data_IF_914454569772
#
_entry.id   IF_914454569772
#
_cell.length_a   1.000
_cell.length_b   1.000
_cell.length_c   1.000
_cell.angle_alpha   90.00
_cell.angle_beta   90.00
_cell.angle_gamma   90.00
#
_symmetry.space_group_name_H-M   'P 1'
#
loop_
_entity.id
_entity.type
_entity.pdbx_description
1 polymer ?
#
# COMPACT_ATOMS: atom_id res chain seq x y z
N UNK A 1 0.79 -10.26 13.79
CA UNK A 1 -0.61 -9.33 14.40
C UNK A 1 -1.44 -9.81 12.88
N UNK A 2 -2.56 -9.94 13.34
CA UNK A 2 -3.44 -9.74 12.52
C UNK A 2 -4.38 -8.32 11.99
N UNK A 3 -4.22 -7.48 10.70
CA UNK A 3 -4.66 -6.65 10.45
C UNK A 3 -5.57 -6.15 11.16
N UNK A 4 -6.71 -7.09 11.20
CA UNK A 4 -8.24 -6.93 11.21
C UNK A 4 -8.27 -6.42 12.60
N UNK A 5 -7.73 -6.52 13.65
CA UNK A 5 -7.34 -6.05 15.08
C UNK A 5 -6.87 -4.53 15.44
N UNK A 6 -6.52 -4.08 14.31
CA UNK A 6 -5.93 -2.54 14.53
C UNK A 6 -6.76 -1.58 14.53
N UNK A 7 -6.58 -0.70 15.23
CA UNK A 7 -7.32 0.74 15.23
C UNK A 7 -6.51 1.56 13.78
N UNK A 8 -7.22 2.68 13.55
CA UNK A 8 -7.19 3.31 12.40
C UNK A 8 -5.55 3.86 12.28
N UNK A 9 -5.54 4.78 13.34
CA UNK A 9 -3.97 5.02 13.98
C UNK A 9 -2.54 3.77 13.83
N UNK A 10 -2.94 2.89 14.18
CA UNK A 10 -2.16 1.79 13.91
C UNK A 10 -1.48 1.60 12.45
N UNK A 11 -3.35 1.13 11.63
CA UNK A 11 -2.91 0.64 10.53
C UNK A 11 -2.47 2.05 9.22
N UNK A 12 -2.36 3.42 9.89
CA UNK A 12 -1.83 4.27 8.95
C UNK A 12 -0.55 3.82 9.75
N UNK A 13 0.17 3.75 10.74
CA UNK A 13 1.31 3.50 11.29
C UNK A 13 2.12 2.70 10.53
N UNK A 14 1.33 1.30 10.36
CA UNK A 14 2.09 0.44 9.48
C UNK A 14 1.71 0.84 7.92
N UNK A 15 0.55 1.12 7.43
CA UNK A 15 1.17 1.55 6.18
C UNK A 15 2.27 2.77 5.53
N UNK A 16 2.71 3.85 6.91
CA UNK A 16 3.77 4.04 6.09
C UNK A 16 4.98 3.56 6.36
N UNK A 17 5.04 2.84 7.28
CA UNK A 17 6.04 2.04 7.76
C UNK A 17 6.21 1.25 6.34
N UNK A 18 5.69 0.24 5.92
CA UNK A 18 5.48 -0.63 4.59
C UNK A 18 6.32 0.58 3.51
N UNK A 19 5.53 1.28 3.48
CA UNK A 19 5.94 2.32 2.04
C UNK A 19 7.60 2.85 2.48
N UNK A 20 7.58 3.26 3.74
CA UNK A 20 9.37 3.69 4.05
C UNK A 20 10.10 3.00 4.11
N UNK A 21 9.80 1.83 4.82
CA UNK A 21 10.76 0.55 4.35
C UNK A 21 11.41 0.15 2.73
N UNK A 22 10.13 0.18 2.25
CA UNK A 22 10.65 -0.14 0.81
C UNK A 22 11.09 0.97 -0.02
N UNK A 23 10.75 1.90 0.07
CA UNK A 23 11.49 3.15 -0.51
C UNK A 23 12.88 3.35 -0.06
N UNK A 24 13.23 3.03 1.50
CA UNK A 24 14.85 3.01 1.76
C UNK A 24 15.70 2.05 1.06
N UNK A 25 15.37 1.01 0.15
CA UNK A 25 15.74 0.16 -0.83
C UNK A 25 16.20 0.73 -2.23
N UNK A 26 15.48 1.89 -2.62
CA UNK A 26 15.09 2.17 -3.62
C UNK A 26 16.97 2.74 -4.26
N UNK A 27 17.38 2.52 -5.28
CA UNK A 27 18.07 3.66 -5.86
C UNK A 27 18.26 3.49 -7.28
N UNK A 28 18.46 5.01 -7.51
CA UNK A 28 18.92 6.76 -6.77
C UNK A 28 17.44 6.34 -6.07
N UNK A 29 18.04 7.37 -4.71
CA UNK A 29 16.57 7.52 -3.97
C UNK A 29 16.06 8.40 -4.65
N UNK A 30 14.61 8.15 -4.55
CA UNK A 30 13.64 8.78 -4.97
C UNK A 30 12.66 9.59 -3.68
N UNK A 31 12.84 10.88 -4.38
CA UNK A 31 11.93 12.03 -3.43
C UNK A 31 10.39 11.64 -3.44
N UNK A 32 9.67 11.05 -2.05
CA UNK A 32 8.17 11.15 -2.09
C UNK A 32 7.66 12.22 -2.23
N UNK A 33 6.53 12.30 -2.73
CA UNK A 33 5.50 13.51 -3.56
C UNK A 33 4.05 12.37 -2.91
N UNK A 34 3.22 13.21 -1.75
CA UNK A 34 2.20 12.87 -1.55
C UNK A 34 1.26 12.80 -2.82
N UNK A 35 0.33 11.42 -3.06
CA UNK A 35 -0.79 11.73 -3.22
C UNK A 35 -1.99 11.72 -2.64
N UNK A 36 -2.31 13.60 -2.68
CA UNK A 36 -3.13 13.70 -1.76
C UNK A 36 -4.52 13.14 -1.43
N UNK A 37 -5.09 12.37 -2.59
CA UNK A 37 -6.36 11.72 -2.05
C UNK A 37 -6.61 10.68 -1.55
N UNK A 38 -4.97 9.96 -0.97
CA UNK A 38 -4.89 9.02 -0.35
C UNK A 38 -4.71 9.32 1.25
N UNK A 39 -5.02 10.49 1.18
CA UNK A 39 -4.70 11.14 2.79
C UNK A 39 -6.97 10.71 3.98
N UNK A 40 -7.71 10.53 2.93
CA UNK A 40 -8.81 10.23 3.13
C UNK A 40 -8.67 8.93 3.59
N UNK A 41 -9.44 8.18 4.84
CA UNK A 41 -9.55 6.75 4.70
C UNK A 41 -11.32 6.74 4.32
N UNK A 42 -10.82 5.77 3.89
CA UNK A 42 -12.31 5.06 3.18
C UNK A 42 -13.35 4.28 3.74
N UNK A 43 -14.74 3.94 3.42
CA UNK A 43 -15.63 3.22 3.87
C UNK A 43 -14.69 1.91 3.40
N UNK A 44 -15.11 0.89 4.24
CA UNK A 44 -14.99 -0.62 3.43
C UNK A 44 -16.18 -1.28 2.78
N UNK A 45 -16.35 -1.04 1.60
CA UNK A 45 -17.53 -1.42 0.80
C UNK A 45 -17.19 -3.32 0.55
N UNK A 46 -16.69 -3.86 1.24
CA UNK A 46 -16.28 -5.06 0.31
C UNK A 46 -17.45 -5.98 0.82
N UNK A 47 -18.45 -6.18 -0.02
CA UNK A 47 -20.02 -7.39 -0.11
C UNK A 47 -19.93 -8.35 0.06
N UNK A 48 -17.94 -9.23 0.25
CA UNK A 48 -17.91 -10.15 -0.03
C UNK A 48 -17.86 -10.97 1.38
N UNK A 49 -17.38 -10.04 2.70
CA UNK A 49 -16.77 -10.22 3.75
C UNK A 49 -18.31 -10.26 5.06
N UNK A 50 -19.23 -9.53 4.43
CA UNK A 50 -20.42 -9.79 5.33
C UNK A 50 -20.45 -8.59 6.04
N UNK A 51 -19.37 -8.31 6.64
CA UNK A 51 -18.93 -7.13 7.41
C UNK A 51 -20.22 -5.76 7.73
N UNK A 52 -20.03 -5.22 8.49
CA UNK A 52 -20.58 -3.68 8.40
C UNK A 52 -20.07 -2.36 7.59
N UNK A 53 -20.58 -1.99 7.32
CA UNK A 53 -20.80 -0.66 6.44
C UNK A 53 -19.10 0.77 7.55
N UNK A 54 -19.64 0.57 8.88
CA UNK A 54 -19.17 1.35 9.82
C UNK A 54 -17.23 0.67 9.99
N UNK A 55 -16.86 -0.08 8.88
CA UNK A 55 -15.54 -0.36 8.79
C UNK A 55 -14.65 0.21 7.55
N UNK A 56 -13.36 0.59 8.02
CA UNK A 56 -12.71 1.64 7.03
C UNK A 56 -11.56 0.42 6.04
N UNK A 57 -11.19 0.95 5.34
CA UNK A 57 -9.72 0.89 5.01
C UNK A 57 -8.75 2.31 4.85
N UNK A 58 -7.61 2.33 5.37
CA UNK A 58 -6.67 3.21 5.45
C UNK A 58 -5.41 3.14 4.45
N UNK A 59 -5.28 4.10 3.74
CA UNK A 59 -3.97 4.04 2.50
C UNK A 59 -3.13 5.50 2.66
N UNK A 60 -2.02 4.73 1.69
CA UNK A 60 -1.43 6.20 1.42
C UNK A 60 -1.07 5.61 0.71
N UNK A 61 -0.23 7.08 -0.46
CA UNK A 61 0.25 6.64 -2.07
C UNK A 61 1.12 7.74 -1.97
N UNK A 62 2.02 7.53 -2.52
CA UNK A 62 3.23 8.11 -3.04
C UNK A 62 3.92 7.96 -4.22
N UNK A 63 4.15 9.25 -4.85
CA UNK A 63 5.00 9.42 -6.29
C UNK A 63 6.07 9.16 -6.26
N UNK A 64 7.07 8.02 -6.70
CA UNK A 64 8.61 8.07 -6.74
C UNK A 64 8.99 9.21 -7.39
N UNK A 65 9.45 9.96 -7.17
CA UNK A 65 9.92 11.32 -7.96
C UNK A 65 11.19 11.38 -7.91
N UNK A 66 11.90 11.69 -9.52
CA UNK A 66 13.46 12.10 -9.39
C UNK A 66 13.87 10.89 -9.40
N UNK A 67 13.47 9.74 -10.08
CA UNK A 67 14.33 8.44 -10.49
C UNK A 67 14.50 8.77 -11.98
N UNK A 68 15.27 8.38 -12.64
CA UNK A 68 15.76 8.74 -14.22
C UNK A 68 14.92 7.94 -14.80
N UNK A 69 14.16 8.07 -16.65
CA UNK A 69 13.58 7.26 -17.02
C UNK A 69 14.08 5.93 -17.41
N UNK A 70 15.33 5.75 -17.47
CA UNK A 70 16.28 4.54 -18.25
C UNK A 70 16.55 3.55 -16.91
N UNK A 71 16.01 4.12 -15.40
CA UNK A 71 16.18 3.55 -14.25
C UNK A 71 14.95 2.69 -13.73
N UNK A 72 13.68 2.90 -14.42
CA UNK A 72 12.84 2.31 -13.56
C UNK A 72 12.38 0.62 -13.62
N UNK A 73 13.17 0.11 -14.75
CA UNK A 73 13.13 -1.74 -14.75
C UNK A 73 13.80 -1.64 -13.52
N UNK A 74 15.61 -1.31 -13.20
CA UNK A 74 15.81 -1.65 -12.09
C UNK A 74 15.04 -0.97 -10.68
N UNK A 75 14.59 -0.07 -10.56
CA UNK A 75 13.50 0.13 -9.24
C UNK A 75 12.62 -0.53 -9.01
N UNK A 76 12.17 -1.18 -10.15
CA UNK A 76 10.88 -1.97 -9.89
C UNK A 76 11.42 -3.41 -9.38
N UNK A 77 12.89 -3.91 -9.99
CA UNK A 77 13.08 -4.68 -9.80
C UNK A 77 14.23 -4.67 -8.32
N UNK A 78 14.65 -3.88 -8.20
CA UNK A 78 14.62 -3.51 -6.28
C UNK A 78 13.54 -3.93 -5.73
N UNK A 79 12.30 -3.26 -5.90
CA UNK A 79 11.11 -3.39 -4.78
C UNK A 79 10.90 -4.70 -4.40
N UNK A 80 10.42 -5.21 -6.07
CA UNK A 80 10.32 -6.62 -6.29
C UNK A 80 10.78 -7.43 -5.36
N UNK A 81 12.35 -8.02 -5.02
CA UNK A 81 13.60 -8.00 -4.16
C UNK A 81 13.28 -7.82 -2.88
N UNK A 82 12.93 -6.87 -2.65
CA UNK A 82 12.42 -6.24 -1.38
C UNK A 82 11.52 -7.04 -0.70
N UNK A 83 10.43 -6.81 -1.27
CA UNK A 83 8.82 -7.68 -0.98
C UNK A 83 9.11 -8.98 -0.73
N UNK A 84 9.91 -9.42 -1.86
CA UNK A 84 10.18 -11.02 -1.87
C UNK A 84 11.11 -11.51 -0.47
N UNK A 85 11.76 -10.64 0.02
CA UNK A 85 12.87 -10.84 1.02
C UNK A 85 11.72 -10.93 2.52
N UNK A 86 11.14 -9.59 2.31
CA UNK A 86 10.19 -9.69 3.58
C UNK A 86 8.90 -11.22 3.96
N UNK A 87 9.21 -11.69 2.57
CA UNK A 87 8.06 -12.70 2.70
C UNK A 87 6.79 -11.96 1.95
N UNK A 88 6.63 -10.95 1.41
CA UNK A 88 5.31 -10.35 1.33
C UNK A 88 4.76 -11.37 -0.05
N UNK A 89 3.25 -11.82 -0.07
CA UNK A 89 3.07 -12.24 -1.41
C UNK A 89 2.71 -11.69 -2.64
N UNK A 90 3.22 -11.39 -3.58
CA UNK A 90 3.30 -10.80 -5.12
C UNK A 90 2.01 -11.56 -5.69
N UNK A 91 0.83 -11.14 -5.85
CA UNK A 91 -0.48 -11.35 -6.27
C UNK A 91 -0.26 -11.03 -7.84
N UNK A 92 0.53 -10.00 -8.17
CA UNK A 92 0.33 -9.65 -9.70
C UNK A 92 1.24 -8.68 -10.35
N UNK A 93 1.35 -9.40 -11.49
CA UNK A 93 3.14 -7.98 -12.20
C UNK A 93 1.95 -8.01 -13.45
N UNK A 94 2.37 -6.80 -13.88
CA UNK A 94 1.84 -6.07 -15.38
C UNK A 94 2.71 -7.12 -16.76
N UNK A 95 2.24 -7.28 -17.72
CA UNK A 95 2.92 -7.56 -18.97
C UNK A 95 4.62 -6.68 -18.96
N UNK A 96 4.05 -5.32 -18.86
CA UNK A 96 5.46 -4.53 -19.25
C UNK A 96 6.28 -4.69 -18.01
N UNK A 97 6.04 -5.29 -16.82
CA UNK A 97 7.02 -5.65 -15.82
C UNK A 97 7.22 -4.30 -14.71
N UNK A 98 6.49 -3.04 -14.70
CA UNK A 98 6.32 -1.96 -14.16
C UNK A 98 5.31 -2.13 -13.34
N UNK A 99 4.04 -2.52 -13.22
CA UNK A 99 3.17 -2.39 -12.33
C UNK A 99 3.02 -4.16 -11.59
N UNK A 100 3.18 -3.92 -10.07
CA UNK A 100 3.15 -4.79 -9.08
C UNK A 100 1.98 -4.74 -8.13
N UNK A 101 1.71 -5.67 -7.94
CA UNK A 101 0.18 -5.87 -6.90
C UNK A 101 0.89 -6.87 -5.66
N UNK A 102 0.69 -6.55 -4.33
CA UNK A 102 1.12 -7.91 -3.75
C UNK A 102 0.40 -7.54 -1.84
N UNK A 103 0.71 -8.45 -1.04
CA UNK A 103 0.13 -8.73 0.58
C UNK A 103 0.96 -8.88 1.15
N UNK A 104 1.45 -7.74 2.18
CA UNK A 104 2.32 -8.18 3.53
C UNK A 104 1.99 -9.46 3.77
N UNK A 105 2.83 -9.73 4.63
CA UNK A 105 2.46 -11.36 5.92
C UNK A 105 2.92 -10.32 7.45
N UNK A 106 2.06 -11.11 8.39
CA UNK A 106 0.67 -11.90 8.41
C UNK A 106 -0.67 -11.28 8.43
N UNK A 107 -0.15 -9.71 7.95
CA UNK A 107 -1.05 -8.82 8.64
C UNK A 107 -2.04 -8.31 6.85
N UNK A 108 -1.99 -8.82 6.11
CA UNK A 108 -2.54 -9.22 4.96
C UNK A 108 -2.77 -7.62 4.40
N UNK A 109 -1.59 -6.64 4.05
CA UNK A 109 -2.18 -4.93 3.29
C UNK A 109 -1.83 -5.31 2.39
N UNK A 110 -2.74 -4.58 1.38
CA UNK A 110 -2.10 -4.43 0.16
C UNK A 110 -1.26 -3.49 0.09
N UNK A 111 -0.43 -4.17 -1.26
CA UNK A 111 0.78 -3.25 -1.48
C UNK A 111 0.51 -2.93 -3.13
N UNK A 112 0.73 -1.78 -3.76
CA UNK A 112 0.76 -1.47 -5.02
C UNK A 112 1.78 -0.80 -5.40
N UNK A 113 2.44 -1.15 -6.50
CA UNK A 113 3.78 -0.27 -7.33
C UNK A 113 2.73 0.24 -8.89
N UNK A 114 2.57 1.25 -9.39
CA UNK A 114 2.09 1.60 -10.32
C UNK A 114 2.50 2.23 -11.24
N UNK A 115 2.79 2.23 -12.54
CA UNK A 115 3.52 3.28 -12.91
C UNK A 115 2.31 3.91 -13.94
N UNK A 116 2.55 5.61 -13.76
CA UNK A 116 1.50 6.68 -14.00
C UNK A 116 2.52 7.21 -15.07
N UNK A 117 1.90 8.06 -15.96
CA UNK A 117 2.61 9.56 -16.49
C UNK A 117 2.18 10.47 -16.10
N UNK A 118 3.50 11.42 -15.86
CA UNK A 118 3.85 12.78 -15.82
C UNK A 118 4.12 13.60 -16.88
N UNK A 119 3.04 14.05 -17.31
CA UNK A 119 3.41 14.91 -19.22
C UNK A 119 4.58 13.30 -20.18
N UNK A 120 5.32 13.40 -20.63
CA UNK A 120 5.88 12.49 -20.95
C UNK A 120 6.57 11.22 -20.62
N UNK A 121 6.46 11.75 -19.25
CA UNK A 121 7.37 10.61 -18.48
C UNK A 121 6.82 9.74 -17.48
N UNK A 122 7.63 9.07 -17.65
CA UNK A 122 7.03 7.60 -16.55
C UNK A 122 7.64 8.11 -15.45
N UNK A 123 6.15 8.18 -14.33
CA UNK A 123 6.64 8.13 -12.46
C UNK A 123 6.20 6.89 -12.24
N UNK A 124 6.84 6.38 -11.26
CA UNK A 124 6.29 4.85 -10.03
C UNK A 124 5.01 5.93 -9.06
N UNK A 125 4.42 4.56 -8.97
CA UNK A 125 3.42 5.42 -8.08
C UNK A 125 3.49 3.90 -7.02
N UNK A 126 3.78 4.27 -5.48
CA UNK A 126 4.04 3.41 -3.98
C UNK A 126 2.69 3.51 -3.23
N UNK A 127 2.32 2.21 -3.03
CA UNK A 127 0.85 2.54 -2.27
C UNK A 127 0.65 1.43 -1.39
N UNK A 128 0.08 1.28 -0.49
CA UNK A 128 -0.05 0.49 0.76
C UNK A 128 -1.29 0.60 1.56
N UNK A 129 -2.40 0.08 1.51
CA UNK A 129 -3.53 0.04 1.92
C UNK A 129 -3.88 -1.40 3.34
N UNK A 130 -4.78 -0.85 4.08
CA UNK A 130 -4.87 -1.69 4.96
C UNK A 130 -5.98 -3.25 4.64
N UNK A 131 -5.75 -4.34 5.38
CA UNK A 131 -7.29 -4.81 5.32
C UNK A 131 -8.76 -3.98 6.13
N UNK A 132 -9.43 -4.31 5.82
CA UNK A 132 -10.74 -3.74 6.69
C UNK A 132 -10.74 -4.07 7.95
N UNK A 133 -10.75 -2.80 8.90
CA UNK A 133 -10.89 -2.79 10.17
C UNK A 133 -11.85 -1.80 11.05
N UNK A 134 -11.99 -1.99 12.33
CA UNK A 134 -12.57 -0.84 12.49
C UNK A 134 -11.92 0.01 13.50
N UNK A 135 -12.72 1.12 12.93
CA UNK A 135 -11.51 2.53 13.51
C UNK A 135 -11.09 2.65 15.11
N UNK A 136 -11.95 2.06 16.15
CA UNK A 136 -11.02 1.98 17.19
C UNK A 136 -10.49 0.12 17.58
N UNK A 137 -10.54 -0.66 16.80
CA UNK A 137 -9.62 -2.01 16.76
C UNK A 137 -11.08 -2.73 17.17
N UNK A 138 -10.94 -3.68 17.07
CA UNK A 138 -11.48 -5.16 17.61
C UNK A 138 -11.66 -5.66 19.11
N UNK A 139 -12.68 -5.66 19.89
CA UNK A 139 -13.96 -5.94 19.36
C UNK A 139 -15.12 -5.22 19.19
N UNK A 140 -16.14 -5.80 18.14
CA UNK A 140 -16.97 -4.54 17.49
C UNK A 140 -17.55 -3.60 18.41
N UNK A 141 -18.05 -2.66 18.07
CA UNK A 141 -18.56 -1.73 18.56
C UNK A 141 -19.93 -2.57 19.20
N UNK A 142 -20.79 -3.10 20.13
CA UNK A 142 -21.65 -3.77 20.32
C UNK A 142 -22.88 -2.88 20.18
N UNK A 143 -23.60 -2.91 18.65
CA UNK A 143 -24.71 -2.63 18.77
C UNK A 143 -26.05 -2.81 19.66
N UNK A 144 -26.44 -2.49 21.23
CA UNK A 144 -26.84 -2.31 22.05
C UNK A 144 -27.85 -1.32 21.28
N UNK A 145 -28.97 -1.84 21.26
CA UNK A 145 -29.95 -0.92 20.65
C UNK A 145 -31.37 -1.67 19.30
#
# INVERSE_FOLDING_TARGET
>A
MDGRTMTEAQALARVEQIIKETVAVVRPEPRLDLYAPSLNSNMCLDPTDGGSEDRIVVNRSYYLRGIPQGKISEVVGQIKKHWEQQGYYISGVSANGRNMTGRSRPDDFLLSLLSAYDGDDVVLSMGASSPCIWPDGTPEPSSSG
#
